data_IF_922841795757
#
_entry.id   IF_922841795757
#
_cell.length_a   1.000
_cell.length_b   1.000
_cell.length_c   1.000
_cell.angle_alpha   90.00
_cell.angle_beta   90.00
_cell.angle_gamma   90.00
#
_symmetry.space_group_name_H-M   'P 1'
#
loop_
_entity.id
_entity.type
_entity.pdbx_description
1 polymer ?
#
# COMPACT_ATOMS: atom_id res chain seq x y z
N UNK A 1 2.92 43.98 -5.91
CA UNK A 1 3.04 43.25 -7.54
C UNK A 1 3.78 41.36 -6.61
N UNK A 2 2.70 40.59 -6.11
CA UNK A 2 2.42 39.20 -5.37
C UNK A 2 3.27 38.63 -6.56
N UNK A 3 5.02 38.22 -6.19
CA UNK A 3 5.33 36.94 -7.02
C UNK A 3 4.51 35.88 -6.78
N UNK A 4 4.12 35.50 -7.86
CA UNK A 4 2.94 34.03 -7.78
C UNK A 4 4.34 32.98 -8.02
N UNK A 5 5.01 32.77 -6.98
CA UNK A 5 6.31 31.81 -7.12
C UNK A 5 5.49 30.48 -7.47
N UNK A 6 6.05 29.84 -8.54
CA UNK A 6 5.21 28.86 -9.05
C UNK A 6 6.61 27.30 -8.30
N UNK A 7 5.82 26.94 -7.32
CA UNK A 7 6.58 25.89 -6.39
C UNK A 7 6.96 25.04 -7.84
N UNK A 8 7.84 24.51 -8.01
CA UNK A 8 8.00 22.91 -8.80
C UNK A 8 7.62 22.17 -8.30
N UNK A 9 6.63 20.95 -8.70
CA UNK A 9 5.99 19.99 -8.92
C UNK A 9 6.87 18.54 -8.29
N UNK A 10 8.09 18.69 -8.81
CA UNK A 10 9.07 17.55 -8.92
C UNK A 10 10.30 17.77 -7.86
N UNK A 11 10.14 19.25 -7.47
CA UNK A 11 11.09 19.42 -6.01
C UNK A 11 10.18 19.27 -4.73
N UNK A 12 8.86 19.65 -4.95
CA UNK A 12 7.74 18.90 -3.87
C UNK A 12 7.82 17.60 -3.71
N UNK A 13 7.57 17.22 -4.55
CA UNK A 13 7.92 15.10 -5.00
C UNK A 13 9.02 15.02 -4.43
N UNK A 14 10.14 15.36 -4.84
CA UNK A 14 11.39 15.07 -4.14
C UNK A 14 11.60 15.40 -2.70
N UNK A 15 10.94 16.22 -2.70
CA UNK A 15 11.50 16.35 -0.81
C UNK A 15 10.10 15.62 -0.01
N UNK A 16 8.94 15.53 -0.60
CA UNK A 16 7.89 14.76 0.29
C UNK A 16 8.28 13.22 0.24
N UNK A 17 9.24 12.69 -0.72
CA UNK A 17 9.72 11.52 -0.53
C UNK A 17 11.25 11.32 0.50
N UNK A 18 12.28 12.67 0.37
CA UNK A 18 13.24 12.71 0.91
C UNK A 18 12.98 13.01 2.60
N UNK A 19 12.04 13.55 3.28
CA UNK A 19 10.95 13.91 4.37
C UNK A 19 10.72 12.11 4.81
N UNK A 20 10.63 11.57 3.97
CA UNK A 20 9.72 10.22 4.85
C UNK A 20 8.26 9.89 4.43
N UNK A 21 7.39 11.14 4.05
CA UNK A 21 6.51 10.99 4.17
C UNK A 21 5.28 10.34 3.14
N UNK A 22 6.23 9.69 2.43
CA UNK A 22 6.01 8.04 1.21
C UNK A 22 5.85 7.34 1.99
N UNK A 23 7.32 7.26 3.03
CA UNK A 23 7.19 5.80 4.14
C UNK A 23 5.91 5.96 5.12
N UNK A 24 5.64 6.93 5.40
CA UNK A 24 4.94 7.13 6.47
C UNK A 24 3.19 6.95 6.14
N UNK A 25 2.86 7.32 4.57
CA UNK A 25 1.99 6.87 4.05
C UNK A 25 1.34 5.17 3.94
N UNK A 26 2.63 4.37 3.58
CA UNK A 26 3.27 3.17 2.89
C UNK A 26 2.92 2.33 4.27
N UNK A 27 2.81 2.84 5.31
CA UNK A 27 2.81 2.47 7.00
C UNK A 27 1.37 2.43 7.14
N UNK A 28 0.49 3.73 7.05
CA UNK A 28 -0.57 4.21 7.78
C UNK A 28 -1.41 3.38 6.54
N UNK A 29 -1.58 2.96 4.89
CA UNK A 29 -2.02 2.15 4.37
C UNK A 29 -1.89 0.52 4.67
N UNK A 30 -0.77 -0.24 5.08
CA UNK A 30 -0.45 -1.00 5.80
C UNK A 30 -1.33 -1.98 6.60
N UNK A 31 -1.43 -0.97 7.80
CA UNK A 31 -2.15 -0.65 8.79
C UNK A 31 -3.21 -0.84 9.01
N UNK A 32 -3.69 0.05 8.05
CA UNK A 32 -4.79 -0.11 7.61
C UNK A 32 -5.86 -1.44 7.04
N UNK A 33 -4.74 -1.61 6.13
CA UNK A 33 -5.10 -3.22 5.52
C UNK A 33 -5.42 -4.28 6.30
N UNK A 34 -4.04 -4.29 7.30
CA UNK A 34 -4.05 -5.52 8.24
C UNK A 34 -5.65 -5.27 9.45
N UNK A 35 -5.93 -3.81 9.57
CA UNK A 35 -7.02 -3.98 10.46
C UNK A 35 -8.42 -4.04 10.07
N UNK A 36 -8.31 -3.82 8.79
CA UNK A 36 -9.62 -3.93 7.86
C UNK A 36 -9.84 -5.04 6.73
N UNK A 37 -8.79 -5.77 6.06
CA UNK A 37 -8.97 -6.80 4.80
C UNK A 37 -8.48 -7.61 4.75
N UNK A 38 -7.48 -8.14 5.68
CA UNK A 38 -6.22 -9.28 5.88
C UNK A 38 -6.67 -10.23 6.82
N UNK A 39 -7.80 -10.11 7.17
CA UNK A 39 -9.02 -11.88 7.73
C UNK A 39 -9.39 -12.14 6.40
N UNK A 40 -10.37 -11.50 6.02
CA UNK A 40 -10.70 -11.83 4.61
C UNK A 40 -10.05 -12.57 3.56
N UNK A 41 -8.71 -11.94 3.48
CA UNK A 41 -7.55 -11.94 2.51
C UNK A 41 -6.77 -13.45 2.91
N UNK A 42 -6.71 -13.42 4.06
CA UNK A 42 -6.03 -14.52 4.80
C UNK A 42 -7.27 -16.27 4.82
N UNK A 43 -8.96 -15.31 4.92
CA UNK A 43 -9.93 -16.46 4.95
C UNK A 43 -9.21 -16.98 3.44
N UNK A 44 -9.42 -16.14 2.01
CA UNK A 44 -9.27 -16.83 0.51
C UNK A 44 -8.24 -17.43 0.73
N UNK A 45 -6.73 -17.11 0.91
CA UNK A 45 -5.53 -17.94 0.98
C UNK A 45 -5.60 -19.23 1.63
N UNK A 46 -6.97 -19.66 2.85
CA UNK A 46 -6.97 -20.28 3.27
C UNK A 46 -7.77 -21.51 2.45
N UNK A 47 -8.99 -21.31 1.89
CA UNK A 47 -9.88 -21.95 1.09
C UNK A 47 -8.85 -22.27 0.04
N UNK A 48 -7.80 -21.32 -0.96
CA UNK A 48 -7.07 -21.92 -2.18
C UNK A 48 -6.33 -22.94 -1.73
N UNK A 49 -5.73 -23.12 -0.19
CA UNK A 49 -5.00 -24.26 0.08
C UNK A 49 -5.79 -25.38 0.76
N UNK A 50 -6.72 -25.23 0.95
CA UNK A 50 -7.68 -26.55 1.22
C UNK A 50 -8.14 -27.10 0.11
N UNK A 51 -8.73 -26.43 -1.15
CA UNK A 51 -9.18 -27.04 -2.35
C UNK A 51 -7.68 -27.39 -3.01
N UNK A 52 -6.49 -27.02 -3.11
CA UNK A 52 -5.66 -27.53 -3.38
C UNK A 52 -4.81 -29.16 -2.52
N UNK A 53 -5.23 -29.22 -1.10
CA UNK A 53 -5.35 -30.09 -0.23
C UNK A 53 -6.42 -31.05 -0.49
N UNK A 54 -7.54 -30.62 -1.25
CA UNK A 54 -8.65 -31.86 -1.72
C UNK A 54 -8.10 -32.65 -3.06
N UNK A 55 -7.29 -31.59 -3.86
CA UNK A 55 -6.83 -32.17 -5.18
C UNK A 55 -5.94 -33.30 -4.88
N UNK A 56 -4.61 -32.58 -4.34
CA UNK A 56 -3.78 -33.56 -3.69
C UNK A 56 -3.29 -33.78 -2.05
N UNK A 57 -4.48 -35.15 -1.76
CA UNK A 57 -4.17 -34.97 -0.62
C UNK A 57 -2.44 -35.65 -0.26
N UNK A 58 -1.92 -36.08 -0.78
CA UNK A 58 -0.39 -35.96 -0.26
C UNK A 58 0.76 -34.68 0.03
N UNK A 59 -0.33 -33.90 -0.12
CA UNK A 59 0.26 -32.52 0.36
C UNK A 59 0.32 -32.49 1.80
N UNK A 60 -0.46 -32.85 2.60
CA UNK A 60 -0.79 -33.15 3.98
C UNK A 60 0.40 -33.97 4.80
N UNK A 61 0.95 -34.77 3.95
CA UNK A 61 2.33 -36.03 4.20
C UNK A 61 3.74 -35.37 3.69
N UNK A 62 3.79 -34.17 2.89
CA UNK A 62 4.86 -33.62 2.22
C UNK A 62 5.07 -32.57 3.20
N UNK A 63 6.70 -32.51 3.37
CA UNK A 63 7.37 -31.42 4.67
C UNK A 63 7.10 -29.97 4.00
N UNK A 64 6.64 -29.10 4.46
CA UNK A 64 6.55 -28.16 4.45
C UNK A 64 6.75 -27.00 3.30
N UNK A 65 8.74 -27.15 3.34
CA UNK A 65 9.08 -26.59 2.11
C UNK A 65 8.85 -27.42 0.67
N UNK A 66 8.52 -28.13 0.36
CA UNK A 66 7.52 -28.65 -0.70
C UNK A 66 6.35 -28.69 -1.08
N UNK A 67 5.43 -28.29 0.12
CA UNK A 67 4.13 -28.12 -0.10
C UNK A 67 3.51 -26.08 -0.15
N UNK A 68 4.22 -25.69 0.29
CA UNK A 68 4.15 -24.44 0.44
C UNK A 68 4.78 -23.87 -0.99
N UNK A 69 5.43 -24.15 -1.85
CA UNK A 69 5.52 -23.60 -2.90
C UNK A 69 4.87 -24.06 -3.97
N UNK A 70 3.89 -25.18 -3.56
CA UNK A 70 3.19 -25.46 -4.82
C UNK A 70 1.59 -24.71 -4.52
N UNK A 71 1.39 -24.51 -3.01
CA UNK A 71 0.30 -23.80 -2.50
C UNK A 71 0.25 -22.66 -3.08
N UNK A 72 1.97 -21.74 -3.04
CA UNK A 72 1.89 -20.11 -3.48
C UNK A 72 1.67 -20.33 -5.10
N UNK A 73 2.12 -21.38 -5.30
CA UNK A 73 1.76 -21.55 -7.25
C UNK A 73 0.55 -21.34 -7.80
N UNK A 74 -0.44 -21.93 -7.10
CA UNK A 74 -1.89 -22.00 -6.78
C UNK A 74 -2.49 -21.12 -6.41
N UNK A 75 -1.84 -20.18 -5.77
CA UNK A 75 -2.72 -18.81 -5.30
C UNK A 75 -2.64 -17.84 -6.24
N UNK A 76 -1.19 -17.99 -6.75
CA UNK A 76 -0.75 -17.07 -8.07
C UNK A 76 -1.02 -17.60 -9.59
N UNK A 77 -1.59 -18.82 -9.78
CA UNK A 77 -2.85 -18.55 -10.80
C UNK A 77 -4.41 -18.57 -10.47
N UNK A 78 -4.80 -17.56 -9.37
CA UNK A 78 -5.72 -17.06 -8.94
C UNK A 78 -5.84 -15.56 -9.47
N UNK A 79 -6.69 -14.81 -8.97
CA UNK A 79 -6.84 -13.02 -9.19
C UNK A 79 -6.12 -12.88 -7.64
N UNK A 80 -5.88 -13.34 -7.06
CA UNK A 80 -6.43 -13.29 -5.82
C UNK A 80 -5.64 -11.63 -4.84
N UNK A 81 -4.07 -11.68 -5.56
CA UNK A 81 -3.60 -10.61 -5.18
C UNK A 81 -3.76 -9.35 -6.12
N UNK A 82 -4.09 -9.68 -7.33
CA UNK A 82 -4.57 -8.52 -8.07
C UNK A 82 -5.99 -7.95 -7.63
N UNK A 83 -7.22 -8.65 -7.28
CA UNK A 83 -8.46 -8.30 -6.61
C UNK A 83 -8.07 -7.96 -5.40
N UNK A 84 -7.03 -8.03 -4.54
CA UNK A 84 -6.78 -7.79 -3.10
C UNK A 84 -5.86 -6.43 -3.54
N UNK A 85 -5.27 -5.92 -4.17
CA UNK A 85 -4.65 -4.97 -4.71
C UNK A 85 -5.49 -4.05 -5.43
N UNK A 86 -6.64 -4.49 -6.21
CA UNK A 86 -8.13 -3.32 -6.71
C UNK A 86 -8.37 -3.00 -5.22
N UNK A 87 -8.53 -3.84 -4.13
CA UNK A 87 -9.77 -3.50 -3.17
C UNK A 87 -8.75 -2.26 -2.00
N UNK A 88 -7.59 -2.60 -1.99
CA UNK A 88 -6.77 -1.23 -1.54
C UNK A 88 -6.74 -0.54 -2.11
N UNK A 89 -6.89 -0.15 -3.31
CA UNK A 89 -7.15 1.55 -4.36
C UNK A 89 -8.29 2.20 -4.22
N UNK A 90 -9.48 0.94 -4.08
CA UNK A 90 -10.84 1.80 -3.60
C UNK A 90 -10.99 1.86 -2.77
N UNK A 91 -10.50 1.09 -1.44
CA UNK A 91 -11.04 1.12 -0.30
C UNK A 91 -10.03 1.79 0.43
N UNK A 92 -9.01 1.95 0.78
CA UNK A 92 -7.82 2.48 1.28
C UNK A 92 -7.53 3.71 0.95
N UNK A 93 -6.70 3.44 -0.48
CA UNK A 93 -5.83 4.47 -0.84
C UNK A 93 -7.03 5.24 -1.61
N UNK A 94 -8.18 5.02 -1.81
CA UNK A 94 -9.54 6.43 -2.22
C UNK A 94 -10.29 7.16 -0.96
N UNK A 95 -9.68 6.24 0.03
CA UNK A 95 -10.57 7.13 1.30
C UNK A 95 -9.85 8.62 1.57
N UNK A 96 -10.76 9.76 1.59
CA UNK A 96 -10.81 11.27 1.61
C UNK A 96 -9.52 11.46 3.25
N UNK A 97 -9.55 10.61 3.80
CA UNK A 97 -8.25 11.03 5.24
C UNK A 97 -7.53 10.87 4.46
N UNK A 98 -7.05 9.88 3.66
CA UNK A 98 -5.64 9.79 2.85
C UNK A 98 -5.11 11.21 2.16
N UNK A 99 -6.18 11.63 1.26
CA UNK A 99 -5.98 12.50 0.55
C UNK A 99 -5.82 14.25 0.92
N UNK A 100 -7.09 14.17 1.97
CA UNK A 100 -6.99 15.19 2.74
C UNK A 100 -5.44 15.20 3.35
N UNK A 101 -4.37 14.54 4.52
CA UNK A 101 -2.81 14.16 5.04
C UNK A 101 -1.95 14.54 3.74
N UNK A 102 -2.31 13.84 3.07
CA UNK A 102 -1.40 14.17 1.61
C UNK A 102 -1.47 15.75 1.62
N UNK A 103 -3.05 16.48 0.87
CA UNK A 103 -2.37 17.57 0.42
C UNK A 103 -2.16 18.90 1.43
N UNK A 104 -2.53 18.04 3.10
CA UNK A 104 -1.55 18.97 4.41
C UNK A 104 -0.54 19.36 3.87
N UNK A 105 -0.05 17.88 4.07
CA UNK A 105 1.59 17.63 4.23
C UNK A 105 2.26 18.52 3.07
N UNK A 106 1.27 18.36 1.93
CA UNK A 106 1.76 19.13 0.63
C UNK A 106 1.45 20.54 0.70
N UNK A 107 0.63 21.36 1.18
CA UNK A 107 0.62 22.63 1.67
C UNK A 107 1.61 23.01 2.66
N UNK A 108 2.06 22.12 4.00
CA UNK A 108 3.19 22.32 4.80
C UNK A 108 4.40 22.87 4.08
N UNK A 109 4.56 21.99 3.39
CA UNK A 109 6.25 21.85 2.21
C UNK A 109 6.11 23.24 1.43
N UNK A 110 5.07 23.68 0.88
CA UNK A 110 4.67 24.60 0.22
C UNK A 110 5.21 25.86 0.93
N UNK A 111 4.52 26.42 2.00
CA UNK A 111 4.79 27.24 3.25
C UNK A 111 5.99 27.28 3.76
N UNK A 112 6.71 26.38 4.27
CA UNK A 112 8.03 26.32 4.46
C UNK A 112 8.95 26.68 3.68
N UNK A 113 9.14 26.83 1.57
CA UNK A 113 9.85 27.03 0.72
C UNK A 113 9.47 28.80 0.73
N UNK A 114 8.70 28.91 1.42
CA UNK A 114 8.18 30.73 1.16
C UNK A 114 8.74 31.27 2.76
N UNK A 115 8.69 30.79 3.37
CA UNK A 115 9.12 31.55 4.63
C UNK A 115 10.72 31.34 4.97
N UNK A 116 11.85 30.24 3.84
CA UNK A 116 12.82 30.06 4.22
C UNK A 116 13.40 30.87 3.13
N UNK A 117 13.12 31.73 2.33
CA UNK A 117 13.28 32.91 1.68
C UNK A 117 13.15 34.24 1.72
N UNK A 118 12.37 34.70 3.36
CA UNK A 118 12.21 36.01 3.84
C UNK A 118 13.46 36.26 4.71
N UNK A 119 15.01 35.61 5.23
CA UNK A 119 15.65 35.51 5.83
C UNK A 119 17.00 35.16 5.17
N UNK A 120 17.12 35.07 3.81
CA UNK A 120 18.68 35.56 2.76
C UNK A 120 18.46 36.72 2.62
#
# INVERSE_FOLDING_TARGET
MDSNKTVNVDDLVTRFKREGHFDRLRKLVLETFKEKESEGFAEQLRTIAELELEKDPSLKTKDHFRTAPLIAGAVDRTSLYENTLENIKNNILSQDKLRVNVLETIKQLCDKETEGHRGS
#
